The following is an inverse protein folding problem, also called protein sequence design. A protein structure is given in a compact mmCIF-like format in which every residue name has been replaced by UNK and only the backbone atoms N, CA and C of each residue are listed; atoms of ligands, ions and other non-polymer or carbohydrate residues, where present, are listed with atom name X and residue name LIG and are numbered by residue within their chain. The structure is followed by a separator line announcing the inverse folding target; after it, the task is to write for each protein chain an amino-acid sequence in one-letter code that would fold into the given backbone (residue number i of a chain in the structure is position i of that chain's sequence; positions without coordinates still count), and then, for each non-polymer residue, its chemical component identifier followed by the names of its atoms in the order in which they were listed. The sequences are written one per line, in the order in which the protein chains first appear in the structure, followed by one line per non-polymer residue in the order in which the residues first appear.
data_IF_926121542387
#
_entry.id   IF_926121542387
#
_cell.length_a   1.000
_cell.length_b   1.000
_cell.length_c   1.000
_cell.angle_alpha   90.00
_cell.angle_beta   90.00
_cell.angle_gamma   90.00
#
_symmetry.space_group_name_H-M   'P 1'
#
loop_
_entity.id
_entity.type
_entity.pdbx_description
1 polymer ?
#
# COMPACT_ATOMS: atom_id res chain seq x y z
N UNK A 1 49.26 42.04 -2.93
CA UNK A 1 48.52 40.64 -2.54
C UNK A 1 46.95 40.99 -2.53
N UNK A 2 46.44 39.59 -2.78
CA UNK A 2 45.07 39.21 -2.99
C UNK A 2 45.40 37.89 -1.74
N UNK A 3 44.38 38.15 -1.23
CA UNK A 3 44.07 36.68 -0.18
C UNK A 3 43.44 35.91 -0.73
N UNK A 4 43.55 35.00 -1.52
CA UNK A 4 43.12 33.35 -1.63
C UNK A 4 42.58 32.84 -0.08
N UNK A 5 41.52 32.08 0.01
CA UNK A 5 41.05 31.80 1.34
C UNK A 5 40.03 30.48 0.69
N UNK A 6 40.54 29.70 -0.14
CA UNK A 6 39.43 28.49 -0.27
C UNK A 6 39.79 27.65 0.65
N UNK A 7 38.42 27.60 1.63
CA UNK A 7 38.15 25.82 1.99
C UNK A 7 36.51 25.99 2.97
N UNK A 8 35.33 25.85 2.21
CA UNK A 8 34.64 25.28 3.04
C UNK A 8 33.89 24.26 2.23
N UNK A 9 35.06 23.05 2.73
CA UNK A 9 34.13 21.74 2.24
C UNK A 9 33.18 21.06 3.01
N UNK A 10 33.02 20.08 2.45
CA UNK A 10 31.74 19.14 2.76
C UNK A 10 30.27 20.14 3.04
N UNK A 11 29.46 19.98 1.87
CA UNK A 11 28.48 20.11 2.05
C UNK A 11 27.69 18.36 2.00
N UNK A 12 26.67 18.48 3.54
CA UNK A 12 26.11 17.24 3.20
C UNK A 12 25.49 17.35 1.76
N UNK A 13 25.66 16.43 1.17
CA UNK A 13 25.47 15.85 0.12
C UNK A 13 23.61 15.26 0.71
N UNK A 14 23.00 15.08 -0.28
CA UNK A 14 21.64 14.82 -0.19
C UNK A 14 21.54 13.14 -0.20
N UNK A 15 21.46 12.37 1.28
CA UNK A 15 21.59 11.31 1.38
C UNK A 15 20.72 10.88 0.31
N UNK A 16 21.14 10.32 -0.50
CA UNK A 16 20.71 9.67 -1.57
C UNK A 16 19.47 8.55 -0.79
N UNK A 17 18.14 9.51 -0.72
CA UNK A 17 16.87 8.22 -0.60
C UNK A 17 16.67 7.63 -1.74
N UNK A 18 16.77 6.16 -1.78
CA UNK A 18 16.26 5.64 -3.10
C UNK A 18 14.66 6.53 -3.42
N UNK A 19 15.23 7.58 -4.40
CA UNK A 19 13.58 7.88 -5.23
C UNK A 19 13.32 6.81 -6.16
N UNK A 20 12.54 5.74 -5.62
CA UNK A 20 11.99 4.64 -6.03
C UNK A 20 10.70 5.57 -5.92
N UNK A 21 10.92 6.61 -7.04
CA UNK A 21 9.57 6.70 -7.79
C UNK A 21 9.55 6.06 -9.01
N UNK A 22 9.88 4.67 -8.15
CA UNK A 22 8.99 3.69 -8.96
C UNK A 22 7.50 4.24 -9.77
N UNK A 23 7.48 4.72 -11.41
CA UNK A 23 6.16 4.84 -11.71
C UNK A 23 5.40 3.85 -11.75
N UNK A 24 4.62 3.20 -10.30
CA UNK A 24 3.53 2.86 -10.50
C UNK A 24 2.90 3.29 -11.21
N UNK A 25 2.37 2.95 -12.16
CA UNK A 25 1.22 3.20 -13.30
C UNK A 25 -0.26 4.07 -12.69
N UNK A 26 -0.66 4.93 -12.66
CA UNK A 26 -1.48 6.02 -12.00
C UNK A 26 -2.71 4.56 -12.55
N UNK A 27 -2.94 3.45 -11.70
CA UNK A 27 -3.94 2.32 -12.18
C UNK A 27 -5.54 3.02 -11.13
N UNK A 28 -6.23 2.95 -11.93
CA UNK A 28 -7.32 3.48 -10.81
C UNK A 28 -7.90 2.45 -10.32
N UNK A 29 -8.51 3.39 -9.13
CA UNK A 29 -8.41 3.33 -7.33
C UNK A 29 -9.28 1.42 -7.30
N UNK A 30 -10.33 1.54 -8.60
CA UNK A 30 -10.89 0.51 -8.36
C UNK A 30 -10.15 -0.91 -8.81
N UNK A 31 -9.23 -0.38 -10.28
CA UNK A 31 -7.72 -1.58 -10.55
C UNK A 31 -6.54 -1.65 -9.47
N UNK A 32 -6.86 -0.91 -8.63
CA UNK A 32 -5.94 -1.04 -7.36
C UNK A 32 -6.41 -1.70 -6.25
N UNK A 33 -8.04 -1.86 -6.27
CA UNK A 33 -8.32 -2.29 -4.93
C UNK A 33 -8.75 -3.50 -5.35
N UNK A 34 -9.11 -4.65 -6.53
CA UNK A 34 -8.76 -5.54 -7.30
C UNK A 34 -7.26 -6.18 -7.31
N UNK A 35 -6.26 -5.79 -7.42
CA UNK A 35 -5.13 -6.05 -7.07
C UNK A 35 -4.96 -6.57 -5.58
N UNK A 36 -5.30 -6.01 -4.78
CA UNK A 36 -5.20 -5.99 -3.51
C UNK A 36 -5.67 -7.24 -3.14
N UNK A 37 -7.27 -7.19 -3.66
CA UNK A 37 -8.56 -8.17 -3.47
C UNK A 37 -7.83 -9.56 -3.77
N UNK A 38 -6.93 -9.82 -5.02
CA UNK A 38 -6.61 -10.53 -5.38
C UNK A 38 -5.42 -11.49 -4.95
N UNK A 39 -4.68 -10.14 -4.46
CA UNK A 39 -3.59 -10.62 -3.87
C UNK A 39 -4.37 -11.14 -2.48
N UNK A 40 -5.27 -11.03 -1.35
CA UNK A 40 -5.09 -11.41 0.18
C UNK A 40 -5.94 -12.34 -0.83
N UNK A 41 -7.00 -12.83 -1.59
CA UNK A 41 -7.61 -13.92 -1.73
C UNK A 41 -6.31 -14.84 -1.86
N UNK A 42 -5.23 -15.00 -2.86
CA UNK A 42 -3.93 -15.69 -3.13
C UNK A 42 -3.13 -16.00 -2.03
N UNK A 43 -3.28 -15.54 -0.76
CA UNK A 43 -2.57 -15.30 0.17
C UNK A 43 -3.22 -16.88 1.14
N UNK A 44 -1.71 -17.66 0.80
CA UNK A 44 -2.18 -18.86 1.93
C UNK A 44 -1.26 -19.45 3.08
N UNK A 45 -1.22 -17.89 3.69
CA UNK A 45 -0.66 -18.26 5.06
C UNK A 45 -1.77 -18.85 6.02
N UNK A 46 -1.40 -19.66 6.79
CA UNK A 46 -1.84 -20.68 8.18
C UNK A 46 -2.49 -19.53 9.22
N UNK A 47 -3.91 -19.32 8.77
CA UNK A 47 -4.78 -18.47 9.84
C UNK A 47 -5.43 -17.08 9.08
N UNK A 48 -5.18 -17.05 8.04
CA UNK A 48 -5.71 -15.95 7.04
C UNK A 48 -7.34 -16.64 6.50
N UNK A 49 -7.37 -17.90 6.58
CA UNK A 49 -8.95 -18.79 6.18
C UNK A 49 -9.86 -17.64 6.07
N UNK A 50 -10.19 -17.73 7.31
CA UNK A 50 -11.14 -16.36 8.17
C UNK A 50 -11.14 -14.95 7.56
N UNK A 51 -10.29 -14.78 7.05
CA UNK A 51 -9.86 -13.36 6.55
C UNK A 51 -10.46 -13.18 5.39
N UNK A 52 -10.14 -14.19 4.09
CA UNK A 52 -10.02 -14.56 2.91
C UNK A 52 -12.00 -14.79 2.77
N UNK A 53 -12.23 -15.75 3.71
CA UNK A 53 -14.27 -16.13 3.53
C UNK A 53 -14.61 -14.86 3.65
N UNK A 54 -14.06 -14.10 4.68
CA UNK A 54 -14.70 -12.52 4.74
C UNK A 54 -14.65 -11.69 4.15
N UNK A 55 -13.61 -11.45 3.13
CA UNK A 55 -13.36 -11.31 1.65
C UNK A 55 -14.01 -11.39 1.27
N UNK A 56 -14.23 -12.44 0.32
CA UNK A 56 -15.02 -13.26 -0.57
C UNK A 56 -16.94 -12.94 -0.18
N UNK A 57 -16.76 -12.85 0.59
CA UNK A 57 -18.54 -12.55 1.31
C UNK A 57 -18.73 -10.98 0.92
N UNK A 58 -17.75 -10.13 1.44
CA UNK A 58 -17.57 -8.57 0.99
C UNK A 58 -17.56 -8.08 -0.59
N UNK A 59 -16.93 -9.07 -1.16
CA UNK A 59 -16.55 -9.07 -2.81
C UNK A 59 -17.95 -9.43 -3.80
N UNK A 60 -19.02 -11.17 -2.71
CA UNK A 60 -20.00 -11.19 -3.50
C UNK A 60 -21.21 -10.15 -3.83
N UNK A 61 -21.56 -9.62 -2.40
CA UNK A 61 -22.06 -8.13 -1.97
C UNK A 61 -21.81 -7.21 -3.22
N UNK A 62 -20.76 -6.94 -3.26
CA UNK A 62 -19.79 -5.95 -4.26
C UNK A 62 -19.33 -5.94 -5.43
N UNK A 63 -20.06 -6.92 -6.61
CA UNK A 63 -19.42 -7.30 -7.45
C UNK A 63 -18.64 -6.49 -8.65
N UNK A 64 -19.63 -5.32 -8.80
CA UNK A 64 -18.63 -4.43 -9.47
C UNK A 64 -17.97 -3.38 -8.77
N UNK A 65 -17.70 -2.88 -7.53
CA UNK A 65 -17.52 -2.04 -6.73
C UNK A 65 -16.17 -2.85 -5.79
N UNK A 66 -15.11 -2.83 -6.20
CA UNK A 66 -13.83 -3.97 -5.64
C UNK A 66 -13.65 -3.02 -4.53
N UNK A 67 -13.27 -1.55 -4.44
CA UNK A 67 -13.01 -0.82 -3.83
C UNK A 67 -13.90 -0.55 -2.39
N UNK A 68 -15.40 -0.79 -2.95
CA UNK A 68 -16.21 -1.12 -1.69
C UNK A 68 -16.17 -2.15 -0.71
N UNK A 69 -15.85 -3.13 -2.06
CA UNK A 69 -16.10 -5.04 -1.09
C UNK A 69 -14.60 -4.27 0.09
N UNK A 70 -13.27 -3.97 -0.63
CA UNK A 70 -12.23 -3.87 0.22
C UNK A 70 -12.31 -2.67 1.52
N UNK A 71 -12.93 -2.07 1.05
CA UNK A 71 -13.10 -0.65 2.74
C UNK A 71 -14.37 -1.34 3.24
N UNK A 72 -15.12 -2.07 2.90
CA UNK A 72 -15.93 -2.70 4.07
C UNK A 72 -15.36 -4.44 4.83
N UNK A 73 -14.47 -4.92 3.56
CA UNK A 73 -13.26 -5.73 4.68
C UNK A 73 -12.67 -5.03 5.93
N UNK A 74 -12.25 -4.07 5.41
CA UNK A 74 -11.25 -3.36 6.22
C UNK A 74 -11.88 -3.02 7.13
N UNK A 75 -13.21 -2.35 7.47
CA UNK A 75 -13.69 -1.57 8.13
C UNK A 75 -13.97 -2.62 9.49
N UNK A 76 -14.51 -4.08 8.91
CA UNK A 76 -14.67 -5.12 9.72
C UNK A 76 -14.02 -5.57 10.61
N UNK A 77 -12.54 -5.67 9.79
CA UNK A 77 -11.40 -6.19 10.75
C UNK A 77 -10.95 -5.22 11.87
N UNK A 78 -11.15 -4.18 11.39
CA UNK A 78 -10.53 -2.83 12.54
C UNK A 78 -11.91 -3.00 13.70
N UNK A 79 -13.40 -3.29 13.14
CA UNK A 79 -14.38 -3.60 14.17
C UNK A 79 -14.13 -4.48 15.38
N UNK A 80 -13.35 -5.53 14.71
CA UNK A 80 -12.92 -6.84 15.38
C UNK A 80 -11.95 -6.91 16.71
N UNK A 81 -10.62 -5.62 16.06
CA UNK A 81 -9.67 -5.30 16.85
C UNK A 81 -9.35 -4.80 18.24
N UNK A 82 -10.54 -4.62 19.25
CA UNK A 82 -11.02 -3.40 20.07
C UNK A 82 -11.29 -4.32 21.30
N UNK A 83 -10.75 -5.45 21.75
CA UNK A 83 -11.04 -6.71 23.12
C UNK A 83 -10.07 -6.63 23.18
#
# INVERSE_FOLDING_TARGET
MKPNDVEEGSGGGPVSVPSSTARYPKTTLQEQARELIDEILADTTAGAERNREQLEECVSRNPDRPEAALLEHLMNRTASSGE
#
